data_IF_135306851640
#
_entry.id   IF_135306851640
#
_cell.length_a   1.000
_cell.length_b   1.000
_cell.length_c   1.000
_cell.angle_alpha   90.00
_cell.angle_beta   90.00
_cell.angle_gamma   90.00
#
_symmetry.space_group_name_H-M   'P 1'
#
loop_
_entity.id
_entity.type
_entity.pdbx_description
1 polymer ?
#
# COMPACT_ATOMS: atom_id res chain seq x y z
N UNK A 1 -12.87 10.09 -3.08
CA UNK A 1 -12.76 8.79 -2.70
C UNK A 1 -10.85 8.37 -2.41
N UNK A 2 -10.50 8.12 -1.60
CA UNK A 2 -8.87 8.50 -0.76
C UNK A 2 -7.75 7.37 -1.54
N UNK A 3 -6.87 8.18 -1.89
CA UNK A 3 -6.04 7.30 -2.90
C UNK A 3 -4.98 6.90 -1.72
N UNK A 4 -3.80 6.68 -2.22
CA UNK A 4 -2.69 6.20 -1.31
C UNK A 4 -1.84 7.77 -0.78
N UNK A 5 -1.31 7.91 0.63
CA UNK A 5 -1.00 8.61 0.73
C UNK A 5 0.48 8.95 -0.09
N UNK A 6 0.82 10.37 0.26
CA UNK A 6 1.96 10.61 -0.77
C UNK A 6 3.17 11.38 0.26
N UNK A 7 4.09 10.57 0.13
CA UNK A 7 5.71 11.06 1.44
C UNK A 7 6.81 11.20 0.50
N UNK A 8 7.62 12.18 0.75
CA UNK A 8 8.68 12.24 0.74
C UNK A 8 9.81 11.80 1.74
N UNK A 9 11.42 11.44 1.13
CA UNK A 9 12.14 11.03 2.12
C UNK A 9 12.70 12.03 3.13
N UNK A 10 12.26 11.37 4.08
CA UNK A 10 12.39 12.30 5.56
C UNK A 10 11.13 12.14 6.73
N UNK A 11 10.07 12.55 5.81
CA UNK A 11 8.60 12.65 5.95
C UNK A 11 8.48 11.89 6.78
N UNK A 12 6.95 12.21 7.96
CA UNK A 12 6.73 10.62 8.62
C UNK A 12 4.94 10.86 8.33
N UNK A 13 4.11 9.89 8.49
CA UNK A 13 3.07 9.39 8.17
C UNK A 13 2.19 9.44 9.38
N UNK A 14 1.65 9.96 10.32
CA UNK A 14 0.80 9.02 11.41
C UNK A 14 0.19 7.94 11.08
N UNK A 15 0.43 6.88 11.99
CA UNK A 15 -0.29 5.65 11.70
C UNK A 15 -2.11 6.28 11.61
N UNK A 16 -2.83 6.71 12.11
CA UNK A 16 -4.16 7.07 11.95
C UNK A 16 -4.41 7.96 10.63
N UNK A 17 -3.81 8.43 9.81
CA UNK A 17 -3.69 9.25 8.31
C UNK A 17 -3.11 8.00 7.68
N UNK A 18 -2.77 6.87 7.53
CA UNK A 18 -2.60 5.84 6.56
C UNK A 18 -3.76 5.01 6.12
N UNK A 19 -3.80 5.46 4.67
CA UNK A 19 -5.54 5.09 4.05
C UNK A 19 -4.86 3.43 4.12
N UNK A 20 -6.71 3.37 4.75
CA UNK A 20 -6.94 2.34 4.44
C UNK A 20 -7.73 1.99 3.82
N UNK A 21 -7.45 1.32 2.61
CA UNK A 21 -8.50 0.70 1.23
C UNK A 21 -8.76 -0.62 1.06
N UNK A 22 -9.98 -1.05 0.48
CA UNK A 22 -10.51 -1.73 -0.21
C UNK A 22 -9.46 -3.03 -0.78
N UNK A 23 -9.24 -4.36 -0.47
CA UNK A 23 -8.68 -4.71 -1.03
C UNK A 23 -8.45 -4.78 -2.97
N UNK A 24 -9.37 -4.72 -3.65
CA UNK A 24 -9.13 -4.84 -4.98
C UNK A 24 -9.11 -2.96 -4.97
N UNK A 25 -9.08 -2.45 -4.87
CA UNK A 25 -8.65 -1.13 -5.16
C UNK A 25 -7.07 -0.85 -4.15
N UNK A 26 -6.81 -1.70 -3.30
CA UNK A 26 -5.39 -1.82 -2.96
C UNK A 26 -4.64 -2.84 -3.81
N UNK A 27 -4.85 -3.81 -3.80
CA UNK A 27 -4.33 -4.48 -5.60
C UNK A 27 -4.09 -4.06 -7.01
N UNK A 28 -5.22 -3.12 -7.12
CA UNK A 28 -5.41 -2.36 -8.44
C UNK A 28 -4.37 -0.75 -8.16
N UNK A 29 -3.93 -0.63 -6.72
CA UNK A 29 -3.26 0.56 -6.79
C UNK A 29 -1.85 -0.18 -7.00
N UNK A 30 -1.31 -0.81 -5.92
CA UNK A 30 -0.15 -1.55 -5.96
C UNK A 30 0.76 -1.97 -7.70
N UNK A 31 -0.56 -2.78 -8.80
CA UNK A 31 -0.45 -2.72 -9.57
C UNK A 31 -0.28 -2.53 -10.63
N UNK A 32 -1.09 -0.59 -10.88
CA UNK A 32 -1.33 0.51 -11.48
C UNK A 32 0.37 0.96 -11.15
N UNK A 33 0.85 1.23 -10.00
CA UNK A 33 2.37 2.11 -9.64
C UNK A 33 2.97 1.34 -10.32
N UNK A 34 2.92 0.15 -9.88
CA UNK A 34 4.13 -0.64 -10.11
C UNK A 34 4.79 -0.67 -11.65
N UNK A 35 2.80 -0.80 -12.47
CA UNK A 35 3.02 -1.09 -13.95
C UNK A 35 3.37 0.48 -14.35
N UNK A 36 3.61 1.07 -13.75
CA UNK A 36 3.76 2.94 -14.01
C UNK A 36 5.29 3.16 -14.02
N UNK A 37 6.29 2.12 -13.34
CA UNK A 37 7.62 2.34 -12.97
C UNK A 37 7.98 2.39 -11.82
N UNK A 38 6.96 2.77 -10.65
CA UNK A 38 7.00 2.46 -9.56
C UNK A 38 7.20 1.15 -8.91
N UNK A 39 8.21 0.97 -7.53
CA UNK A 39 8.76 0.00 -7.13
C UNK A 39 8.05 -0.45 -5.81
N UNK A 40 8.04 -1.62 -5.38
CA UNK A 40 7.73 -1.90 -4.02
C UNK A 40 8.90 -1.54 -2.81
N UNK A 41 9.06 -0.66 -1.98
CA UNK A 41 9.88 -0.55 -1.50
C UNK A 41 10.15 -1.36 -0.24
N UNK A 42 8.64 -1.54 0.46
CA UNK A 42 7.94 -2.46 1.77
C UNK A 42 6.91 -2.81 0.96
N UNK A 43 6.30 -4.02 1.87
CA UNK A 43 5.14 -4.65 1.88
C UNK A 43 5.30 -5.93 2.93
N UNK A 44 4.60 -5.30 4.10
CA UNK A 44 4.44 -5.71 5.58
C UNK A 44 3.05 -6.04 6.06
N UNK A 45 2.83 -7.15 7.06
CA UNK A 45 1.42 -7.23 7.70
C UNK A 45 2.14 -6.41 9.32
N UNK A 46 0.65 -5.66 9.44
CA UNK A 46 0.37 -5.46 10.88
C UNK A 46 -0.51 -6.35 11.67
N UNK A 47 -0.63 -7.25 12.77
CA UNK A 47 -1.68 -7.60 13.25
C UNK A 47 -3.09 -6.46 13.32
N UNK A 48 -3.79 -7.20 13.15
CA UNK A 48 -5.83 -6.36 13.59
C UNK A 48 -6.74 -7.41 13.84
N UNK A 49 -6.71 -7.80 15.23
CA UNK A 49 -7.43 -8.38 15.97
C UNK A 49 -7.69 -9.83 15.49
N UNK A 50 -8.26 -11.00 14.77
CA UNK A 50 -7.96 -11.77 13.81
C UNK A 50 -7.15 -12.07 12.76
N UNK A 51 -7.43 -10.73 11.97
CA UNK A 51 -6.57 -10.76 10.63
C UNK A 51 -5.33 -9.83 10.58
N UNK A 52 -5.17 -9.61 9.09
CA UNK A 52 -3.85 -8.48 8.81
C UNK A 52 -3.68 -7.31 8.43
N UNK A 53 -3.57 -6.20 8.93
CA UNK A 53 -3.43 -5.36 7.93
C UNK A 53 -2.20 -4.77 6.57
N UNK A 54 -2.24 -5.34 5.45
CA UNK A 54 -1.45 -5.49 4.53
C UNK A 54 -1.18 -3.96 4.77
N UNK A 55 0.44 -3.31 4.65
CA UNK A 55 1.06 -2.32 4.33
C UNK A 55 1.52 -2.16 3.17
N UNK A 56 1.34 -1.49 1.58
CA UNK A 56 2.59 -1.35 0.88
C UNK A 56 2.84 0.30 0.82
N UNK A 57 4.41 0.16 0.49
CA UNK A 57 5.11 1.44 0.46
C UNK A 57 5.43 1.31 -0.78
N UNK A 58 5.49 2.10 -1.71
CA UNK A 58 5.53 2.21 -2.97
C UNK A 58 6.94 3.34 -3.73
N UNK A 59 7.82 3.34 -3.81
CA UNK A 59 8.76 3.72 -4.16
C UNK A 59 8.54 4.87 -5.63
N UNK A 60 8.73 5.81 -5.64
CA UNK A 60 8.31 5.89 -6.94
C UNK A 60 9.82 7.11 -7.63
N UNK A 61 10.84 6.51 -8.48
CA UNK A 61 11.77 6.87 -8.93
C UNK A 61 11.72 8.28 -9.57
N UNK A 62 10.58 8.39 -10.37
CA UNK A 62 10.81 9.86 -11.07
C UNK A 62 10.04 10.96 -10.39
N UNK A 63 9.27 10.37 -9.47
CA UNK A 63 9.08 12.12 -8.54
C UNK A 63 10.22 11.84 -7.45
N UNK A 64 11.08 11.32 -6.76
CA UNK A 64 11.54 10.71 -5.24
C UNK A 64 10.63 11.28 -3.98
N UNK A 65 9.60 10.19 -4.59
CA UNK A 65 8.33 10.11 -3.95
C UNK A 65 8.22 9.02 -3.00
N UNK A 66 7.36 8.57 -2.21
CA UNK A 66 6.66 7.56 -1.55
C UNK A 66 5.00 7.23 -1.57
N UNK A 67 4.53 6.51 -2.22
CA UNK A 67 3.16 6.43 -2.21
C UNK A 67 2.37 5.08 -0.89
N UNK A 68 2.50 5.73 0.11
CA UNK A 68 1.75 4.68 0.93
C UNK A 68 -0.13 4.61 1.33
N UNK A 69 -0.22 2.84 1.29
CA UNK A 69 -1.94 2.27 1.79
C UNK A 69 -1.25 0.98 2.55
N UNK A 70 -2.84 1.24 2.94
CA UNK A 70 -2.54 -0.36 3.47
C UNK A 70 -4.15 -1.28 3.11
N UNK A 71 -4.32 -2.44 3.28
CA UNK A 71 -5.67 -3.23 3.55
C UNK A 71 -6.07 -3.91 4.62
N UNK A 72 -7.17 -3.79 4.68
CA UNK A 72 -7.48 -4.83 5.66
C UNK A 72 -7.78 -6.79 5.18
N UNK A 73 -6.89 -7.62 5.74
CA UNK A 73 -7.28 -9.20 5.03
C UNK A 73 -7.68 -10.19 6.39
N UNK A 74 -8.28 -10.71 6.24
CA UNK A 74 -8.83 -12.05 6.86
C UNK A 74 -8.85 -13.04 6.33
N UNK A 75 -8.25 -14.29 6.99
CA UNK A 75 -8.26 -15.74 6.71
C UNK A 75 -7.19 -16.03 5.90
N UNK A 76 -7.17 -15.30 4.30
CA UNK A 76 -5.95 -15.78 3.44
C UNK A 76 -5.75 -14.52 3.09
N UNK A 77 -4.44 -14.48 2.69
CA UNK A 77 -3.96 -13.26 1.78
C UNK A 77 -3.77 -13.63 0.56
N UNK A 78 -4.93 -12.79 -0.49
CA UNK A 78 -5.25 -12.98 -2.31
C UNK A 78 -3.99 -12.32 -2.52
N UNK A 79 -3.66 -13.48 -4.22
CA UNK A 79 -2.84 -13.10 -4.95
C UNK A 79 -3.27 -11.59 -5.48
N UNK A 80 -2.11 -10.89 -5.51
CA UNK A 80 -2.08 -9.33 -5.93
C UNK A 80 -1.80 -9.32 -7.38
N UNK A 81 -0.96 -10.38 -8.10
CA UNK A 81 -1.40 -10.62 -9.64
C UNK A 81 -2.79 -11.18 -9.93
N UNK A 82 -3.21 -10.57 -11.23
CA UNK A 82 -4.29 -10.82 -12.07
C UNK A 82 -4.34 -12.73 -11.97
N UNK A 83 -5.30 -13.66 -11.92
CA UNK A 83 -5.38 -14.89 -12.54
C UNK A 83 -5.51 -14.69 -13.76
#
# INVERSE_FOLDING_TARGET
MSGPATLFNGERLPRAALPVLQWDRFAGTVVARVASGARVAAMFGLERGAGVEIVAVLADPASGSFALCAAAVEGAFPSLTPA
#
